data_IF_495077690254
#
_entry.id   IF_495077690254
#
_cell.length_a   1.000
_cell.length_b   1.000
_cell.length_c   1.000
_cell.angle_alpha   90.00
_cell.angle_beta   90.00
_cell.angle_gamma   90.00
#
_symmetry.space_group_name_H-M   'P 1'
#
loop_
_entity.id
_entity.type
_entity.pdbx_description
1 polymer ?
#
# COMPACT_ATOMS: atom_id res chain seq x y z
N UNK A 1 -50.11 26.50 60.87
CA UNK A 1 -51.14 26.53 59.39
C UNK A 1 -50.50 26.68 58.67
N UNK A 2 -50.28 25.37 57.48
CA UNK A 2 -50.11 25.81 56.04
C UNK A 2 -50.76 25.11 55.25
N UNK A 3 -51.54 25.40 53.72
CA UNK A 3 -52.39 25.29 53.25
C UNK A 3 -51.68 25.00 52.01
N UNK A 4 -51.57 23.84 51.89
CA UNK A 4 -51.61 23.18 50.33
C UNK A 4 -52.14 23.59 49.42
N UNK A 5 -52.29 23.98 48.28
CA UNK A 5 -53.30 24.30 47.36
C UNK A 5 -52.57 22.87 45.84
N UNK A 6 -53.85 21.90 46.10
CA UNK A 6 -53.68 20.86 45.06
C UNK A 6 -53.96 21.37 44.00
N UNK A 7 -53.20 21.54 42.83
CA UNK A 7 -53.75 21.98 41.42
C UNK A 7 -54.11 20.96 40.63
N UNK A 8 -55.07 20.89 40.31
CA UNK A 8 -55.63 19.44 39.55
C UNK A 8 -55.72 20.20 37.90
N UNK A 9 -54.38 19.33 37.85
CA UNK A 9 -54.10 19.26 35.48
C UNK A 9 -55.57 18.49 35.36
N UNK A 10 -56.11 19.78 33.72
CA UNK A 10 -57.02 18.89 33.40
C UNK A 10 -56.82 17.86 32.08
N UNK A 11 -57.71 16.97 31.93
CA UNK A 11 -57.20 15.65 30.29
C UNK A 11 -56.49 16.59 29.68
N UNK A 12 -57.09 17.23 29.25
CA UNK A 12 -56.42 18.51 27.67
C UNK A 12 -55.15 18.34 28.22
N UNK A 13 -54.55 18.68 29.28
CA UNK A 13 -53.26 19.06 29.87
C UNK A 13 -52.23 17.93 29.24
N UNK A 14 -52.75 16.95 29.65
CA UNK A 14 -51.78 15.24 29.87
C UNK A 14 -51.93 15.24 28.13
N UNK A 15 -52.38 15.59 27.61
CA UNK A 15 -52.39 15.03 25.92
C UNK A 15 -51.55 16.26 25.28
N UNK A 16 -51.77 17.42 25.76
CA UNK A 16 -50.41 18.39 25.34
C UNK A 16 -48.62 18.05 25.52
N UNK A 17 -48.84 17.76 26.76
CA UNK A 17 -47.69 17.28 27.66
C UNK A 17 -47.05 15.90 27.02
N UNK A 18 -48.04 14.65 26.52
CA UNK A 18 -47.70 13.67 25.57
C UNK A 18 -47.42 13.95 23.64
N UNK A 19 -47.95 14.98 23.88
CA UNK A 19 -47.96 15.54 22.24
C UNK A 19 -46.29 16.39 21.94
N UNK A 20 -46.03 16.99 23.71
CA UNK A 20 -44.77 17.78 23.39
C UNK A 20 -43.38 16.71 23.65
N UNK A 21 -44.05 15.59 23.91
CA UNK A 21 -42.60 14.82 24.25
C UNK A 21 -42.34 13.72 22.75
N UNK A 22 -43.12 13.80 21.85
CA UNK A 22 -42.63 13.29 20.85
C UNK A 22 -42.77 14.29 19.11
N UNK A 23 -42.08 15.44 19.62
CA UNK A 23 -41.54 16.41 19.01
C UNK A 23 -40.18 16.47 19.46
N UNK A 24 -39.33 14.69 19.52
CA UNK A 24 -38.20 14.87 19.91
C UNK A 24 -37.34 15.87 18.98
N UNK A 25 -36.35 16.45 19.93
CA UNK A 25 -35.18 17.19 18.81
C UNK A 25 -35.01 15.97 18.01
N UNK A 26 -35.01 16.44 16.49
CA UNK A 26 -34.56 15.50 15.27
C UNK A 26 -32.96 16.49 15.49
N UNK A 27 -32.33 15.25 16.11
CA UNK A 27 -30.65 16.01 15.71
C UNK A 27 -30.33 16.00 14.51
N UNK A 28 -30.60 16.91 14.09
CA UNK A 28 -29.89 17.50 13.30
C UNK A 28 -28.73 17.39 13.28
N UNK A 29 -27.38 16.53 13.35
CA UNK A 29 -26.09 16.20 13.53
C UNK A 29 -25.21 17.28 12.70
N UNK A 30 -24.74 18.98 13.25
CA UNK A 30 -24.29 19.53 12.37
C UNK A 30 -23.27 19.26 12.08
N UNK A 31 -22.47 18.13 12.20
CA UNK A 31 -21.21 17.28 11.60
C UNK A 31 -21.74 16.03 11.41
N UNK A 32 -22.84 15.44 10.57
CA UNK A 32 -22.95 14.61 9.62
C UNK A 32 -21.55 14.12 9.21
N UNK A 33 -20.89 12.68 9.74
CA UNK A 33 -19.86 12.54 9.51
C UNK A 33 -20.23 12.16 7.68
N UNK A 34 -18.94 12.85 6.77
CA UNK A 34 -19.10 12.36 4.95
C UNK A 34 -19.16 10.35 5.01
N UNK A 35 -19.33 10.55 3.78
CA UNK A 35 -19.41 9.09 3.80
C UNK A 35 -18.09 8.29 3.77
N UNK A 36 -18.34 7.59 4.79
CA UNK A 36 -17.27 6.56 4.84
C UNK A 36 -17.08 5.77 3.66
N UNK A 37 -15.86 5.44 2.78
CA UNK A 37 -16.12 4.71 1.51
C UNK A 37 -15.39 5.58 0.39
N UNK A 38 -15.85 6.88 0.46
CA UNK A 38 -15.89 8.00 -0.58
C UNK A 38 -14.46 7.56 -1.77
N UNK A 39 -14.25 7.91 -2.95
CA UNK A 39 -14.00 7.72 -4.05
C UNK A 39 -13.26 9.67 -4.05
N UNK A 40 -13.71 10.03 -3.53
CA UNK A 40 -13.65 11.89 -3.84
C UNK A 40 -12.11 11.96 -3.03
N UNK A 41 -11.28 12.82 -3.41
CA UNK A 41 -9.85 13.31 -2.79
C UNK A 41 -10.57 14.09 -1.80
N UNK A 42 -9.79 13.10 -0.05
CA UNK A 42 -9.84 13.85 1.25
C UNK A 42 -9.40 15.55 0.62
N UNK A 43 -8.49 16.04 -0.24
CA UNK A 43 -8.25 17.44 -0.70
C UNK A 43 -8.12 17.18 -1.77
N UNK A 44 -9.08 18.15 -2.57
CA UNK A 44 -8.68 18.38 -3.86
C UNK A 44 -7.60 18.50 -4.63
N UNK A 45 -6.86 20.17 -4.00
CA UNK A 45 -6.04 21.05 -3.63
C UNK A 45 -4.92 20.82 -4.50
N UNK A 46 -4.47 20.98 -5.79
CA UNK A 46 -2.69 20.26 -6.02
C UNK A 46 -1.64 20.88 -5.30
N UNK A 47 -0.78 19.97 -4.86
CA UNK A 47 -1.42 18.80 -4.93
C UNK A 47 -2.23 17.77 -4.10
N UNK A 48 -2.76 17.10 -4.82
CA UNK A 48 -3.85 16.37 -3.62
C UNK A 48 -3.27 15.36 -2.94
N UNK A 49 -4.01 15.41 -1.95
CA UNK A 49 -4.21 14.24 -0.53
C UNK A 49 -4.42 12.94 -0.98
N UNK A 50 -3.49 12.08 -1.29
CA UNK A 50 -4.46 10.75 -1.50
C UNK A 50 -4.50 9.52 -0.53
N UNK A 51 -3.94 9.63 0.79
CA UNK A 51 -4.28 8.93 1.92
C UNK A 51 -3.55 9.69 3.21
N UNK A 52 -3.98 9.39 4.22
CA UNK A 52 -4.10 9.53 5.57
C UNK A 52 -2.86 8.67 6.36
N UNK A 53 -2.65 7.59 5.53
CA UNK A 53 -1.91 6.77 6.61
C UNK A 53 -0.79 7.28 7.88
N UNK A 54 -0.64 6.44 9.17
CA UNK A 54 -0.67 6.84 9.96
C UNK A 54 1.21 6.70 9.67
N UNK A 55 1.87 5.30 9.10
CA UNK A 55 3.18 4.93 8.38
C UNK A 55 3.28 5.36 7.28
N UNK A 56 3.90 4.62 6.77
CA UNK A 56 4.65 4.89 5.20
C UNK A 56 3.69 4.09 4.05
N UNK A 57 3.79 4.72 3.23
CA UNK A 57 2.87 4.27 1.91
C UNK A 57 4.36 4.24 0.98
N UNK A 58 4.52 3.37 0.05
CA UNK A 58 5.23 3.73 -0.42
C UNK A 58 5.15 2.50 -2.06
N UNK A 59 5.76 2.98 -3.29
CA UNK A 59 5.81 2.50 -4.49
C UNK A 59 4.97 2.00 -5.12
N UNK A 60 4.33 3.42 -5.27
CA UNK A 60 2.98 3.50 -5.72
C UNK A 60 3.28 2.65 -7.76
N UNK A 61 2.32 2.42 -7.89
CA UNK A 61 2.14 1.46 -9.42
C UNK A 61 0.55 1.51 -9.64
N UNK A 62 0.77 2.41 -11.16
CA UNK A 62 -0.90 2.35 -11.88
C UNK A 62 -1.33 0.89 -12.02
N UNK A 63 -2.65 0.63 -11.53
CA UNK A 63 -3.10 -0.19 -12.55
C UNK A 63 -3.17 -0.25 -13.83
N UNK A 64 -2.90 -1.13 -14.90
CA UNK A 64 -3.60 -1.21 -16.05
C UNK A 64 -4.21 -0.53 -16.85
N UNK A 65 -5.37 -0.85 -16.08
CA UNK A 65 -6.82 0.18 -16.77
C UNK A 65 -6.99 1.28 -16.34
N UNK A 66 -6.18 1.69 -15.19
CA UNK A 66 -6.06 2.90 -14.91
C UNK A 66 -7.27 3.28 -13.34
N UNK A 67 -7.70 2.43 -13.51
CA UNK A 67 -9.04 2.54 -12.73
C UNK A 67 -8.51 2.78 -11.15
N UNK A 68 -7.05 2.76 -10.56
CA UNK A 68 -6.74 2.78 -9.49
C UNK A 68 -5.32 3.07 -9.17
N UNK A 69 -4.59 2.86 -7.70
CA UNK A 69 -3.34 2.80 -7.53
C UNK A 69 -3.21 1.85 -6.72
N UNK A 70 -2.19 0.74 -7.04
CA UNK A 70 -1.52 -0.78 -6.41
C UNK A 70 -0.33 0.21 -5.88
N UNK A 71 -0.16 -0.13 -3.80
CA UNK A 71 0.77 0.23 -3.64
C UNK A 71 0.99 -0.20 -2.04
N UNK A 72 2.14 -0.21 -1.29
CA UNK A 72 2.71 -0.84 -0.13
C UNK A 72 2.02 -0.11 0.76
N UNK A 73 1.50 -0.69 1.95
CA UNK A 73 1.16 -0.12 3.25
C UNK A 73 1.80 -0.53 4.60
N UNK A 74 2.11 0.59 5.36
CA UNK A 74 2.13 -0.31 6.61
C UNK A 74 1.58 -0.10 7.34
N UNK A 75 0.92 -0.93 8.02
CA UNK A 75 -0.47 -1.30 9.19
C UNK A 75 0.28 -0.77 10.80
N UNK A 76 0.10 0.14 11.59
CA UNK A 76 -0.14 0.52 12.90
C UNK A 76 -0.37 0.22 13.67
N UNK A 77 -1.69 -0.29 13.63
CA UNK A 77 -2.80 -0.97 14.06
C UNK A 77 -2.55 -2.47 14.50
N UNK A 78 -1.80 -3.18 14.45
CA UNK A 78 -1.52 -4.15 15.05
C UNK A 78 0.03 -4.15 15.16
N UNK A 79 0.36 -5.17 16.19
CA UNK A 79 1.65 -5.36 16.63
C UNK A 79 2.67 -5.54 15.95
N UNK A 80 2.71 -6.64 14.65
CA UNK A 80 3.21 -7.04 13.53
C UNK A 80 4.13 -6.02 12.92
N UNK A 81 3.02 -4.88 12.89
CA UNK A 81 3.45 -4.09 11.57
C UNK A 81 3.30 -4.05 10.66
N UNK A 82 2.88 -4.60 9.74
CA UNK A 82 2.86 -5.65 8.50
C UNK A 82 2.91 -4.20 7.35
N UNK A 83 3.84 -4.83 6.27
CA UNK A 83 3.49 -3.73 5.12
C UNK A 83 2.61 -4.47 4.36
N UNK A 84 1.49 -4.07 3.61
CA UNK A 84 0.46 -4.73 2.75
C UNK A 84 0.36 -4.39 1.35
N UNK A 85 -0.08 -5.15 0.46
CA UNK A 85 -0.63 -4.10 -0.90
C UNK A 85 -1.88 -3.78 -0.19
N UNK A 86 -1.79 -2.48 -0.87
CA UNK A 86 -3.34 -2.06 -0.82
C UNK A 86 -3.48 -1.35 -2.47
N UNK A 87 -5.27 -1.19 -2.75
CA UNK A 87 -5.64 -0.93 -3.86
C UNK A 87 -6.35 0.67 -3.18
N UNK A 88 -5.97 1.68 -4.04
CA UNK A 88 -6.58 2.82 -4.18
C UNK A 88 -7.33 3.88 -5.24
N UNK A 89 -8.44 3.87 -5.04
CA UNK A 89 -8.89 5.00 -6.68
C UNK A 89 -8.15 6.19 -6.93
N UNK A 90 -7.58 6.27 -8.12
CA UNK A 90 -7.17 7.20 -8.76
C UNK A 90 -6.61 8.90 -7.89
N UNK A 91 -8.33 8.99 -7.53
CA UNK A 91 -8.27 10.29 -6.63
C UNK A 91 -8.35 10.49 -5.22
N UNK A 92 -7.44 9.20 -4.60
CA UNK A 92 -7.31 8.81 -3.28
C UNK A 92 -9.11 8.24 -2.82
N UNK A 93 -8.88 8.73 -1.77
CA UNK A 93 -9.93 8.15 -0.80
C UNK A 93 -9.94 6.93 0.04
N UNK A 94 -10.94 6.17 0.04
CA UNK A 94 -11.04 4.87 0.81
C UNK A 94 -10.23 3.74 0.06
N UNK A 95 -9.54 2.77 0.36
CA UNK A 95 -8.85 1.79 0.05
C UNK A 95 -9.82 0.46 -0.01
N UNK A 96 -9.76 0.28 -1.32
CA UNK A 96 -11.01 -0.86 -1.72
C UNK A 96 -10.01 -2.34 -1.63
N UNK A 97 -9.13 -2.60 -1.49
CA UNK A 97 -8.49 -4.02 -0.92
C UNK A 97 -7.21 -3.88 -0.39
N UNK A 98 -6.76 -4.68 0.49
CA UNK A 98 -5.99 -4.50 1.60
C UNK A 98 -5.35 -6.39 1.97
N UNK A 99 -4.00 -6.39 1.68
CA UNK A 99 -3.81 -7.56 1.41
C UNK A 99 -2.26 -7.73 2.33
N UNK A 100 -2.50 -8.23 3.46
CA UNK A 100 -1.30 -8.10 4.64
C UNK A 100 -1.05 -9.98 4.98
N UNK A 101 -1.62 -10.78 5.07
CA UNK A 101 -1.14 -11.76 5.71
C UNK A 101 -0.47 -12.38 4.05
N UNK A 102 0.14 -12.81 3.92
CA UNK A 102 1.40 -13.33 2.81
C UNK A 102 2.02 -14.67 3.95
N UNK A 103 2.36 -15.64 3.38
CA UNK A 103 2.37 -17.30 4.28
C UNK A 103 4.20 -16.73 5.47
N UNK A 104 3.54 -16.13 6.49
CA UNK A 104 4.63 -16.29 7.18
C UNK A 104 3.62 -16.29 9.03
N UNK A 105 2.70 -16.28 8.68
CA UNK A 105 2.21 -17.11 10.64
C UNK A 105 1.77 -15.93 11.25
N UNK A 106 1.03 -15.80 12.60
CA UNK A 106 0.34 -14.83 13.32
C UNK A 106 1.69 -14.28 14.06
N UNK A 107 3.17 -14.60 13.97
CA UNK A 107 4.25 -14.58 14.92
C UNK A 107 5.20 -13.73 14.26
N UNK A 108 4.85 -13.73 12.45
CA UNK A 108 5.60 -12.83 12.05
C UNK A 108 5.05 -11.33 11.70
N UNK A 109 6.15 -10.96 11.53
CA UNK A 109 6.22 -9.45 10.80
C UNK A 109 6.04 -9.77 8.99
N UNK A 110 5.54 -9.67 7.88
CA UNK A 110 4.96 -9.69 7.18
C UNK A 110 4.98 -8.41 6.18
N UNK A 111 5.82 -8.33 4.69
CA UNK A 111 5.95 -7.25 3.90
C UNK A 111 5.67 -7.94 2.73
N UNK A 112 4.73 -7.14 2.01
CA UNK A 112 4.72 -7.27 0.18
C UNK A 112 4.86 -5.65 0.21
N UNK A 113 5.95 -5.44 -0.74
CA UNK A 113 6.80 -4.37 -0.92
C UNK A 113 6.95 -4.08 -2.57
N UNK A 114 6.86 -2.57 -2.93
CA UNK A 114 6.68 -2.56 -4.65
C UNK A 114 5.92 -3.34 -5.44
N UNK A 115 4.62 -3.42 -5.23
CA UNK A 115 3.45 -4.64 -5.87
C UNK A 115 3.54 -3.92 -7.37
N UNK A 116 3.83 -4.88 -8.36
CA UNK A 116 3.44 -4.29 -9.64
C UNK A 116 2.91 -5.58 -10.56
N UNK A 117 1.64 -4.73 -11.21
CA UNK A 117 0.82 -5.61 -12.29
C UNK A 117 1.45 -5.49 -13.42
N UNK A 118 1.09 -6.69 -14.06
CA UNK A 118 1.61 -7.98 -15.30
C UNK A 118 0.61 -7.02 -16.26
N UNK A 119 0.66 -7.23 -17.56
CA UNK A 119 -0.45 -6.91 -18.46
C UNK A 119 -1.49 -7.71 -18.54
N UNK A 120 -0.93 -9.39 -17.97
CA UNK A 120 -1.55 -10.61 -17.83
C UNK A 120 -2.35 -10.84 -16.90
N UNK A 121 -2.52 -10.03 -15.65
CA UNK A 121 -2.95 -9.99 -14.75
C UNK A 121 -2.08 -10.54 -13.33
N UNK A 122 -1.01 -10.73 -13.82
CA UNK A 122 -0.14 -11.33 -12.39
C UNK A 122 0.77 -10.36 -11.70
N UNK A 123 0.62 -10.34 -10.38
CA UNK A 123 1.39 -9.69 -9.67
C UNK A 123 2.72 -9.88 -9.37
N UNK A 124 3.57 -9.09 -9.59
CA UNK A 124 4.64 -9.04 -8.96
C UNK A 124 5.12 -8.54 -7.74
N UNK A 125 6.07 -8.74 -6.94
CA UNK A 125 6.51 -7.70 -5.58
C UNK A 125 7.58 -8.61 -4.95
N UNK A 126 7.75 -8.01 -3.93
CA UNK A 126 8.61 -8.11 -3.18
C UNK A 126 8.08 -8.60 -1.61
N UNK A 127 8.56 -9.71 -1.42
CA UNK A 127 8.54 -10.18 0.05
C UNK A 127 9.43 -10.43 1.25
N UNK A 128 9.08 -10.17 2.59
CA UNK A 128 9.89 -10.73 3.22
C UNK A 128 8.80 -10.67 4.63
N UNK A 129 9.59 -11.45 5.27
CA UNK A 129 9.25 -11.99 6.63
C UNK A 129 10.16 -12.23 7.43
N UNK A 130 10.36 -12.16 8.68
CA UNK A 130 10.98 -12.03 10.14
C UNK A 130 10.06 -12.22 11.40
N UNK A 131 10.63 -12.33 12.62
CA UNK A 131 10.24 -12.49 13.64
C UNK A 131 9.56 -10.99 14.10
N UNK A 132 8.19 -10.41 14.66
CA UNK A 132 8.15 -9.05 15.58
C UNK A 132 9.03 -8.84 16.33
N UNK A 133 9.24 -7.25 15.50
CA UNK A 133 10.61 -7.05 16.40
C UNK A 133 11.91 -7.12 15.83
N UNK A 134 12.22 -8.11 15.29
CA UNK A 134 13.40 -8.06 14.56
C UNK A 134 13.79 -6.85 13.17
N UNK A 135 14.75 -6.85 13.26
CA UNK A 135 15.28 -5.72 12.23
C UNK A 135 15.54 -6.66 11.00
N UNK A 136 15.93 -7.05 10.76
CA UNK A 136 16.33 -8.14 9.38
C UNK A 136 15.57 -9.14 9.06
N UNK A 137 14.44 -9.20 8.15
CA UNK A 137 13.86 -10.59 7.51
C UNK A 137 14.83 -11.66 7.49
N UNK A 138 13.90 -13.21 8.18
CA UNK A 138 14.72 -14.22 8.18
C UNK A 138 14.11 -14.92 6.69
N UNK A 139 13.37 -13.94 5.44
CA UNK A 139 13.64 -14.77 4.52
C UNK A 139 12.46 -13.00 3.48
N UNK A 140 13.67 -13.17 2.16
CA UNK A 140 13.20 -11.87 1.76
C UNK A 140 13.52 -12.10 0.07
N UNK A 141 12.87 -11.82 -0.66
CA UNK A 141 12.93 -12.22 -2.06
C UNK A 141 11.95 -11.43 -3.36
N UNK A 142 12.25 -11.53 -4.11
CA UNK A 142 10.96 -11.41 -5.14
C UNK A 142 10.01 -12.44 -5.65
N UNK A 143 8.86 -12.23 -5.14
CA UNK A 143 7.68 -13.70 -5.91
C UNK A 143 6.71 -12.99 -6.77
N UNK A 144 5.98 -13.85 -7.83
CA UNK A 144 5.11 -13.37 -8.42
C UNK A 144 3.85 -14.60 -8.23
N UNK A 145 2.91 -13.72 -7.77
CA UNK A 145 1.77 -14.34 -8.45
C UNK A 145 0.59 -14.98 -9.44
N UNK A 146 0.24 -15.50 -9.33
CA UNK A 146 -0.55 -16.00 -10.83
C UNK A 146 -1.72 -15.24 -10.81
N UNK A 147 -2.68 -14.24 -9.58
CA UNK A 147 -3.35 -13.68 -9.77
C UNK A 147 -2.90 -12.37 -9.25
N UNK A 148 -3.73 -11.48 -9.00
CA UNK A 148 -3.64 -10.32 -8.64
C UNK A 148 -3.60 -10.27 -6.73
N UNK A 149 -3.81 -11.52 -6.34
CA UNK A 149 -3.73 -11.76 -4.41
C UNK A 149 -2.52 -12.05 -4.69
N UNK A 150 -1.76 -11.54 -3.66
CA UNK A 150 -0.23 -11.86 -3.05
C UNK A 150 0.15 -13.07 -2.51
N UNK A 151 -1.29 -13.81 -2.14
CA UNK A 151 -1.18 -14.98 -0.78
C UNK A 151 -0.99 -15.81 -1.60
N UNK A 152 -1.01 -16.17 -3.67
CA UNK A 152 -0.80 -17.48 -4.45
C UNK A 152 0.67 -17.11 -5.06
N UNK A 153 0.96 -16.27 -4.46
CA UNK A 153 2.42 -15.79 -4.87
C UNK A 153 3.92 -16.97 -4.29
N UNK A 154 4.48 -16.74 -5.50
CA UNK A 154 5.56 -17.82 -5.45
C UNK A 154 6.92 -17.36 -5.52
N UNK A 155 7.98 -17.10 -4.63
CA UNK A 155 9.03 -16.65 -4.21
C UNK A 155 9.92 -17.56 -5.99
N UNK A 156 10.14 -16.59 -6.55
CA UNK A 156 11.50 -16.61 -7.88
C UNK A 156 12.40 -15.97 -7.96
N UNK A 157 12.96 -15.19 -6.59
CA UNK A 157 13.97 -14.91 -6.12
C UNK A 157 14.23 -14.79 -5.03
N UNK A 158 15.80 -15.17 -3.98
CA UNK A 158 15.84 -14.91 -2.84
C UNK A 158 17.17 -14.12 -2.69
N UNK A 159 16.57 -13.46 -1.34
CA UNK A 159 18.08 -12.28 -1.33
C UNK A 159 18.52 -12.74 -0.19
N UNK A 160 20.16 -12.50 0.55
CA UNK A 160 20.50 -11.50 -0.62
C UNK A 160 21.68 -12.41 -2.16
N UNK A 161 21.47 -12.14 -3.11
CA UNK A 161 22.43 -12.44 -4.50
C UNK A 161 22.94 -11.57 -5.13
N UNK A 162 24.19 -12.06 -5.74
CA UNK A 162 24.84 -10.74 -6.64
C UNK A 162 24.27 -11.69 -8.32
N UNK A 163 23.95 -10.81 -8.99
CA UNK A 163 23.20 -10.72 -10.34
C UNK A 163 24.30 -10.97 -11.54
N UNK A 164 24.17 -11.26 -12.63
CA UNK A 164 25.19 -11.31 -13.38
C UNK A 164 25.42 -9.83 -14.01
N UNK A 165 26.82 -9.51 -14.02
CA UNK A 165 27.55 -8.04 -14.19
C UNK A 165 27.54 -7.24 -12.98
N UNK A 166 27.30 -7.42 -11.60
CA UNK A 166 26.62 -6.54 -10.74
C UNK A 166 27.65 -6.99 -9.26
N UNK A 167 27.29 -6.22 -8.35
CA UNK A 167 27.10 -6.55 -7.28
C UNK A 167 26.18 -7.03 -6.29
N UNK A 168 26.40 -7.47 -4.94
CA UNK A 168 25.45 -8.00 -4.01
C UNK A 168 24.23 -7.39 -3.72
N UNK A 169 23.19 -7.47 -4.23
CA UNK A 169 21.59 -7.41 -3.66
C UNK A 169 21.00 -7.71 -2.48
N UNK A 170 20.84 -7.28 -1.56
CA UNK A 170 20.25 -6.86 -0.49
C UNK A 170 18.74 -7.27 -0.36
N UNK A 171 18.16 -6.69 -1.48
CA UNK A 171 16.47 -6.52 -1.22
C UNK A 171 16.15 -5.45 -2.92
N UNK A 172 14.94 -5.05 -3.35
CA UNK A 172 15.15 -4.49 -4.82
C UNK A 172 13.80 -3.24 -4.19
N UNK A 173 13.56 -2.38 -5.70
CA UNK A 173 12.73 -1.41 -5.58
C UNK A 173 11.88 -1.32 -6.69
N UNK A 174 11.10 -0.52 -6.83
CA UNK A 174 10.75 -0.34 -8.32
C UNK A 174 10.68 -1.27 -8.89
N UNK A 175 9.99 -2.00 -9.03
CA UNK A 175 9.57 -3.57 -9.61
C UNK A 175 8.57 -3.00 -10.94
N UNK A 176 8.95 -3.37 -11.68
CA UNK A 176 7.98 -2.95 -12.85
C UNK A 176 8.14 -4.45 -14.21
N UNK A 177 6.62 -4.92 -14.60
CA UNK A 177 6.75 -5.37 -15.82
C UNK A 177 7.77 -5.13 -17.23
N UNK A 178 8.34 -6.37 -18.01
CA UNK A 178 8.93 -5.45 -19.17
C UNK A 178 7.84 -6.06 -20.33
N UNK A 179 7.92 -7.75 -19.46
CA UNK A 179 6.95 -8.23 -20.72
C UNK A 179 6.60 -9.42 -19.54
N UNK A 180 5.50 -10.61 -20.22
CA UNK A 180 5.30 -11.68 -19.67
C UNK A 180 6.51 -12.66 -18.90
N UNK A 181 7.61 -12.24 -19.44
CA UNK A 181 8.65 -13.62 -18.90
C UNK A 181 9.81 -12.60 -17.64
N UNK A 182 9.38 -11.14 -18.07
CA UNK A 182 10.34 -10.48 -17.36
C UNK A 182 10.22 -9.73 -16.32
N UNK A 183 10.95 -9.40 -15.21
CA UNK A 183 10.44 -8.02 -14.48
C UNK A 183 11.91 -7.23 -14.30
N UNK A 184 11.77 -5.86 -14.70
CA UNK A 184 12.72 -4.93 -14.15
C UNK A 184 12.83 -4.51 -12.73
N UNK A 185 14.38 -4.17 -12.51
CA UNK A 185 14.03 -3.94 -10.69
C UNK A 185 15.12 -2.62 -10.72
N UNK A 186 15.03 -2.01 -9.66
CA UNK A 186 16.22 -1.08 -8.81
C UNK A 186 16.67 -2.38 -7.67
N UNK A 187 17.83 -3.17 -8.12
CA UNK A 187 18.40 -4.00 -7.00
C UNK A 187 19.16 -2.76 -6.35
N UNK A 188 19.20 -3.48 -4.67
CA UNK A 188 19.88 -2.22 -3.63
C UNK A 188 20.39 -2.99 -2.39
N UNK A 189 21.52 -2.09 -1.91
CA UNK A 189 22.05 -2.17 -0.97
C UNK A 189 21.58 -1.77 0.56
N UNK A 190 22.01 -2.73 1.70
CA UNK A 190 20.76 -2.48 2.99
C UNK A 190 22.35 -2.01 4.04
N UNK A 191 22.31 -0.95 4.78
CA UNK A 191 23.48 -0.77 5.86
C UNK A 191 22.62 -0.97 6.80
N UNK A 192 22.24 -0.95 7.99
CA UNK A 192 21.61 -0.99 9.01
C UNK A 192 22.48 -0.23 10.02
N UNK A 193 22.54 1.01 10.60
CA UNK A 193 23.60 1.71 11.59
C UNK A 193 22.81 2.79 12.32
N UNK A 194 23.54 2.74 13.68
CA UNK A 194 22.77 3.62 14.96
C UNK A 194 23.54 4.82 14.80
N UNK A 195 22.88 6.32 14.44
CA UNK A 195 23.62 7.26 14.95
C UNK A 195 24.36 7.67 15.82
N UNK A 196 23.96 7.33 16.72
CA UNK A 196 24.98 6.74 18.36
C UNK A 196 24.30 5.50 19.09
N UNK A 197 24.70 5.31 20.48
CA UNK A 197 25.49 4.26 21.20
C UNK A 197 23.65 4.03 21.32
N UNK A 198 22.76 5.28 21.99
CA UNK A 198 21.70 5.14 22.22
C UNK A 198 20.49 5.22 21.43
N UNK A 199 20.55 5.28 20.06
CA UNK A 199 19.82 5.89 18.67
C UNK A 199 19.44 4.54 18.75
N UNK A 200 17.56 4.20 18.27
CA UNK A 200 17.07 3.68 17.25
C UNK A 200 18.16 2.97 16.16
N UNK A 201 18.29 2.21 15.93
CA UNK A 201 19.25 1.65 14.59
C UNK A 201 18.48 2.48 13.78
N UNK A 202 18.19 3.04 12.29
CA UNK A 202 18.10 3.21 11.03
C UNK A 202 18.73 2.39 9.98
N UNK A 203 17.72 1.89 8.97
CA UNK A 203 18.06 1.02 7.66
C UNK A 203 18.34 1.96 6.15
N UNK A 204 19.56 2.44 6.32
CA UNK A 204 20.00 2.99 4.24
C UNK A 204 19.84 2.14 3.52
N UNK A 205 18.91 2.19 2.25
CA UNK A 205 19.16 1.69 1.13
C UNK A 205 19.52 2.59 0.03
N UNK A 206 20.04 1.96 -0.58
CA UNK A 206 21.45 2.41 -1.82
C UNK A 206 20.96 2.04 -3.25
N UNK A 207 20.71 2.33 -3.78
CA UNK A 207 20.25 1.63 -5.18
C UNK A 207 21.77 1.11 -5.72
N UNK A 208 21.86 0.16 -6.42
CA UNK A 208 23.28 -0.40 -6.64
C UNK A 208 23.23 -0.61 -8.43
N UNK A 209 21.96 -0.72 -8.90
CA UNK A 209 21.59 -0.99 -10.41
C UNK A 209 20.05 -1.74 -10.56
N UNK A 210 20.32 -1.34 -12.12
CA UNK A 210 18.87 -1.71 -12.43
C UNK A 210 18.92 -2.88 -12.93
N UNK A 211 18.19 -3.94 -12.85
CA UNK A 211 18.34 -5.67 -12.70
C UNK A 211 17.32 -6.35 -13.44
N UNK A 212 17.74 -7.01 -14.46
CA UNK A 212 16.26 -7.80 -15.58
C UNK A 212 16.48 -9.25 -15.06
N UNK A 213 15.19 -9.78 -14.28
CA UNK A 213 14.63 -10.83 -13.73
C UNK A 213 13.64 -11.71 -14.56
N UNK A 214 14.13 -12.60 -15.11
CA UNK A 214 13.46 -13.70 -15.54
C UNK A 214 12.55 -14.64 -14.75
N UNK A 215 11.60 -14.75 -14.64
CA UNK A 215 10.61 -15.14 -13.71
C UNK A 215 10.28 -16.95 -13.98
N UNK A 216 10.34 -17.33 -15.16
CA UNK A 216 10.19 -18.63 -15.82
C UNK A 216 11.79 -19.50 -15.38
N UNK A 217 12.58 -18.53 -15.34
CA UNK A 217 13.98 -19.25 -15.36
C UNK A 217 14.68 -19.58 -14.09
N UNK A 218 14.24 -19.95 -13.27
CA UNK A 218 14.82 -20.09 -11.77
C UNK A 218 16.23 -20.14 -11.50
N UNK A 219 16.96 -21.04 -12.59
CA UNK A 219 18.26 -21.52 -12.21
C UNK A 219 18.89 -19.66 -13.16
N UNK A 220 18.33 -19.18 -13.64
CA UNK A 220 19.05 -17.87 -14.39
C UNK A 220 19.43 -16.91 -13.50
N UNK A 221 20.74 -16.57 -13.34
CA UNK A 221 20.88 -15.12 -13.00
C UNK A 221 20.38 -13.89 -13.29
N UNK A 222 19.61 -13.07 -12.63
CA UNK A 222 18.92 -11.38 -13.21
C UNK A 222 20.72 -10.81 -13.80
N UNK A 223 20.09 -10.17 -14.59
CA UNK A 223 21.49 -9.53 -15.65
C UNK A 223 21.51 -7.62 -15.00
N UNK A 224 22.63 -7.62 -14.67
CA UNK A 224 22.94 -5.82 -14.47
C UNK A 224 22.17 -5.42 -16.00
N UNK A 225 21.53 -4.14 -16.12
CA UNK A 225 21.61 -3.37 -17.30
C UNK A 225 22.98 -2.32 -17.37
N UNK A 226 23.91 -2.82 -18.18
CA UNK A 226 25.07 -1.64 -18.40
C UNK A 226 24.74 0.09 -18.30
N UNK A 227 25.64 0.46 -17.54
CA UNK A 227 25.64 1.92 -17.30
C UNK A 227 24.72 2.82 -16.34
N UNK A 228 23.66 1.67 -15.64
CA UNK A 228 22.65 1.96 -14.63
C UNK A 228 23.22 1.99 -12.99
N UNK A 229 24.53 1.80 -12.91
CA UNK A 229 25.23 2.02 -11.61
C UNK A 229 24.42 2.86 -10.69
N UNK A 230 24.41 2.82 -9.24
CA UNK A 230 23.68 3.58 -8.58
C UNK A 230 22.08 4.22 -9.08
N UNK A 231 21.37 3.92 -9.60
CA UNK A 231 19.93 4.09 -9.97
C UNK A 231 19.26 3.69 -8.85
N UNK A 232 18.64 5.33 -8.88
CA UNK A 232 17.62 5.27 -7.77
C UNK A 232 15.76 5.17 -8.35
N UNK A 233 15.92 4.90 -9.17
CA UNK A 233 14.69 4.17 -10.00
C UNK A 233 14.77 3.64 -11.24
N UNK A 234 13.41 3.06 -11.72
CA UNK A 234 13.28 2.64 -13.38
C UNK A 234 11.48 2.97 -13.32
N UNK A 235 11.58 3.52 -14.83
CA UNK A 235 10.13 3.74 -15.29
C UNK A 235 9.91 3.01 -16.52
N UNK A 236 9.18 2.73 -16.93
CA UNK A 236 8.70 2.50 -18.46
C UNK A 236 8.01 3.81 -19.40
N UNK A 237 9.09 3.74 -20.38
CA UNK A 237 7.84 4.58 -21.06
C UNK A 237 6.81 4.08 -21.90
N UNK A 238 5.72 4.90 -21.33
CA UNK A 238 4.52 4.82 -22.39
C UNK A 238 4.49 5.28 -23.92
N UNK A 239 4.35 4.83 -24.52
CA UNK A 239 4.03 5.14 -25.70
C UNK A 239 2.83 6.06 -26.13
N UNK A 240 2.69 7.28 -26.18
CA UNK A 240 1.71 7.96 -26.69
C UNK A 240 1.51 7.77 -27.73
N UNK A 241 0.41 6.99 -28.18
CA UNK A 241 -0.39 7.05 -29.08
C UNK A 241 -0.44 8.40 -29.96
N UNK A 242 -0.03 8.57 -30.69
CA UNK A 242 0.02 9.48 -31.54
C UNK A 242 -1.35 9.80 -32.71
N UNK A 243 -2.36 11.01 -32.60
CA UNK A 243 -3.30 11.38 -33.06
C UNK A 243 -2.92 12.02 -34.31
N UNK A 244 -2.92 10.61 -35.64
CA UNK A 244 -2.84 10.79 -36.32
C UNK A 244 -4.04 11.87 -37.02
N UNK A 245 -4.02 13.50 -37.15
CA UNK A 245 -4.77 14.07 -37.61
C UNK A 245 -4.45 13.74 -39.38
N UNK A 246 -4.82 12.89 -39.80
CA UNK A 246 -4.67 13.06 -41.73
C UNK A 246 -6.04 13.51 -42.13
N UNK A 247 -6.47 14.54 -42.19
CA UNK A 247 -7.18 15.34 -42.89
C UNK A 247 -8.03 14.22 -44.00
N UNK A 248 -9.28 14.62 -44.10
CA UNK A 248 -10.28 14.17 -45.49
C UNK A 248 -11.16 15.30 -45.51
#
# INVERSE_FOLDING_TARGET
MAQRRSVRLGAGARIAALALSLAGCGHTDPFASPPYGSDAPFDATPPARLTYNAAADRAPAWLVDGTGLLYSTQQTDRLDNDVCAAVLPPAGGTQRELWCDVPGGPDATDAVEAPAIGADGRLGFLTATGSVGTTNPQRAGIAVASSFDPRDGRMVRTFPYTPEGGTLQFTADHLRWLDAGRLVYVGQNVRVSSQCQSCPTDTLRTGEAVTILSVDAAESLPVVLSGTADATGVGGARRRCGALHAGG
#
